data_IF_529559321944
#
_entry.id   IF_529559321944
#
_cell.length_a   1.000
_cell.length_b   1.000
_cell.length_c   1.000
_cell.angle_alpha   90.00
_cell.angle_beta   90.00
_cell.angle_gamma   90.00
#
_symmetry.space_group_name_H-M   'P 1'
#
loop_
_entity.id
_entity.type
_entity.pdbx_description
1 polymer ?
#
# COMPACT_ATOMS: atom_id res chain seq x y z
N UNK A 1 -57.88 -33.98 22.44
CA UNK A 1 -56.74 -34.16 22.45
C UNK A 1 -55.61 -34.76 23.57
N UNK A 2 -54.97 -35.65 24.10
CA UNK A 2 -54.48 -35.81 25.26
C UNK A 2 -53.23 -34.52 25.38
N UNK A 3 -53.72 -34.25 26.68
CA UNK A 3 -52.63 -33.15 27.16
C UNK A 3 -50.86 -33.13 27.00
N UNK A 4 -50.63 -34.67 27.13
CA UNK A 4 -49.47 -34.97 26.50
C UNK A 4 -48.62 -35.30 25.53
N UNK A 5 -50.29 -35.38 24.41
CA UNK A 5 -49.40 -35.10 23.06
C UNK A 5 -49.42 -33.36 22.53
N UNK A 6 -49.80 -32.82 23.11
CA UNK A 6 -50.35 -31.22 23.29
C UNK A 6 -48.44 -31.21 23.88
N UNK A 7 -48.40 -30.99 24.98
CA UNK A 7 -47.10 -30.49 25.35
C UNK A 7 -45.71 -31.18 24.51
N UNK A 8 -45.67 -32.63 23.61
CA UNK A 8 -44.65 -33.18 23.36
C UNK A 8 -44.65 -32.71 21.85
N UNK A 9 -45.97 -32.08 21.18
CA UNK A 9 -46.09 -31.60 19.82
C UNK A 9 -45.61 -30.27 20.09
N UNK A 10 -45.47 -29.08 21.58
CA UNK A 10 -45.22 -27.58 21.62
C UNK A 10 -43.31 -28.37 21.87
N UNK A 11 -43.14 -28.78 22.58
CA UNK A 11 -41.88 -29.11 22.43
C UNK A 11 -40.42 -29.78 21.59
N UNK A 12 -41.25 -30.47 20.59
CA UNK A 12 -40.47 -30.40 19.20
C UNK A 12 -40.81 -29.39 18.10
N UNK A 13 -41.36 -28.52 18.77
CA UNK A 13 -41.59 -27.26 17.48
C UNK A 13 -40.90 -25.85 18.38
N UNK A 14 -40.66 -25.99 19.34
CA UNK A 14 -39.35 -25.07 20.08
C UNK A 14 -38.31 -25.73 19.54
N UNK A 15 -37.94 -27.12 20.09
CA UNK A 15 -36.61 -27.46 19.38
C UNK A 15 -36.06 -27.27 17.87
N UNK A 16 -37.48 -27.19 17.01
CA UNK A 16 -37.23 -27.29 16.21
C UNK A 16 -36.80 -25.85 15.16
N UNK A 17 -37.19 -25.04 15.85
CA UNK A 17 -37.04 -23.66 15.48
C UNK A 17 -35.74 -23.05 16.28
N UNK A 18 -35.50 -23.56 17.40
CA UNK A 18 -33.66 -23.51 18.32
C UNK A 18 -32.82 -24.00 16.98
N UNK A 19 -33.03 -25.18 16.26
CA UNK A 19 -32.30 -25.61 15.31
C UNK A 19 -31.98 -25.02 14.74
N UNK A 20 -33.42 -24.55 13.65
CA UNK A 20 -33.31 -23.88 12.49
C UNK A 20 -32.36 -22.80 13.10
N UNK A 21 -32.79 -21.45 13.83
CA UNK A 21 -32.03 -20.72 14.63
C UNK A 21 -30.56 -20.59 14.41
N UNK A 22 -30.02 -21.84 15.25
CA UNK A 22 -28.36 -21.95 15.54
C UNK A 22 -28.23 -22.27 14.15
N UNK A 23 -28.68 -22.43 13.37
CA UNK A 23 -27.67 -23.72 11.67
C UNK A 23 -28.06 -21.96 10.97
N UNK A 24 -28.87 -21.44 11.04
CA UNK A 24 -28.90 -20.22 10.20
C UNK A 24 -28.05 -18.94 10.57
N UNK A 25 -27.78 -19.25 12.00
CA UNK A 25 -26.72 -18.06 12.73
C UNK A 25 -25.65 -18.49 12.49
N UNK A 26 -25.01 -20.08 12.78
CA UNK A 26 -23.70 -20.61 11.79
C UNK A 26 -23.33 -20.37 10.66
N UNK A 27 -24.21 -20.12 9.65
CA UNK A 27 -24.32 -20.23 7.99
C UNK A 27 -23.92 -19.05 8.00
N UNK A 28 -24.73 -17.72 8.05
CA UNK A 28 -24.52 -16.58 8.39
C UNK A 28 -22.87 -16.09 9.20
N UNK A 29 -22.63 -16.86 9.86
CA UNK A 29 -20.90 -16.09 10.80
C UNK A 29 -19.72 -16.45 9.59
N UNK A 30 -20.24 -18.35 8.79
CA UNK A 30 -19.38 -18.60 7.91
C UNK A 30 -18.96 -17.52 6.74
N UNK A 31 -20.31 -16.97 6.06
CA UNK A 31 -20.05 -15.94 4.92
C UNK A 31 -19.62 -15.04 5.30
N UNK A 32 -19.54 -14.37 6.62
CA UNK A 32 -19.01 -13.23 7.23
C UNK A 32 -17.58 -13.43 7.29
N UNK A 33 -17.39 -14.58 7.51
CA UNK A 33 -15.81 -14.76 7.83
C UNK A 33 -15.02 -14.63 6.76
N UNK A 34 -15.60 -15.40 5.44
CA UNK A 34 -15.09 -15.44 4.04
C UNK A 34 -14.99 -13.87 3.71
N UNK A 35 -16.35 -12.96 3.53
CA UNK A 35 -15.99 -11.68 3.24
C UNK A 35 -15.19 -11.46 3.68
N UNK A 36 -14.62 -11.14 4.84
CA UNK A 36 -13.82 -10.61 5.84
C UNK A 36 -12.03 -11.12 5.18
N UNK A 37 -12.23 -11.97 4.75
CA UNK A 37 -10.74 -12.71 4.80
C UNK A 37 -10.82 -12.20 3.36
N UNK A 38 -11.61 -12.06 2.16
CA UNK A 38 -11.42 -11.11 0.95
C UNK A 38 -10.73 -10.02 1.06
N UNK A 39 -11.80 -9.43 1.19
CA UNK A 39 -11.59 -7.73 1.80
C UNK A 39 -10.12 -7.71 2.26
N UNK A 40 -9.92 -8.15 3.23
CA UNK A 40 -8.22 -8.06 3.96
C UNK A 40 -7.22 -8.10 3.08
N UNK A 41 -7.60 -8.97 2.17
CA UNK A 41 -6.76 -9.69 0.92
C UNK A 41 -6.54 -8.68 -0.34
N UNK A 42 -7.77 -8.03 -0.16
CA UNK A 42 -7.89 -6.56 -1.67
C UNK A 42 -6.83 -5.33 -0.81
N UNK A 43 -7.34 -5.19 0.14
CA UNK A 43 -6.29 -4.23 0.89
C UNK A 43 -4.99 -4.51 1.38
N UNK A 44 -4.42 -5.47 1.36
CA UNK A 44 -2.93 -6.06 1.36
C UNK A 44 -2.57 -6.15 -0.17
N UNK A 45 -3.28 -6.16 -1.04
CA UNK A 45 -2.31 -5.84 -2.52
C UNK A 45 -2.79 -4.74 -3.31
N UNK A 46 -3.67 -3.82 -2.23
CA UNK A 46 -3.46 -2.04 -3.10
C UNK A 46 -2.37 -2.20 -1.98
N UNK A 47 -1.97 -1.93 -0.63
CA UNK A 47 -1.00 -1.28 0.00
C UNK A 47 0.46 -1.65 -0.60
N UNK A 48 0.64 -2.94 -0.63
CA UNK A 48 1.69 -3.56 -1.91
C UNK A 48 1.93 -3.27 -2.84
N UNK A 49 1.23 -2.60 -4.14
CA UNK A 49 0.44 -2.00 -5.28
C UNK A 49 1.23 -0.88 -5.08
N UNK A 50 0.70 0.00 -4.07
CA UNK A 50 1.63 1.58 -3.92
C UNK A 50 2.33 1.39 -3.11
N UNK A 51 3.25 0.94 -2.31
CA UNK A 51 4.74 0.55 -1.98
C UNK A 51 5.77 0.51 -3.33
N UNK A 52 5.43 -0.35 -3.79
CA UNK A 52 5.80 -0.80 -5.36
C UNK A 52 5.88 0.29 -6.46
N UNK A 53 4.87 1.17 -6.06
CA UNK A 53 4.77 2.53 -7.51
C UNK A 53 5.45 3.67 -6.24
N UNK A 54 5.91 3.77 -5.31
CA UNK A 54 6.60 4.57 -4.04
C UNK A 54 7.82 3.71 -4.35
N UNK A 55 8.70 2.99 -4.91
CA UNK A 55 9.83 2.94 -6.00
C UNK A 55 10.51 3.64 -6.41
N UNK A 56 9.96 4.77 -6.44
CA UNK A 56 10.70 5.73 -7.34
C UNK A 56 11.55 6.30 -6.90
N UNK A 57 13.15 6.38 -7.81
CA UNK A 57 14.38 6.89 -7.48
C UNK A 57 13.79 8.39 -6.58
N UNK A 58 14.33 8.77 -5.73
CA UNK A 58 14.07 10.36 -5.11
C UNK A 58 14.73 11.51 -6.07
N UNK A 59 13.89 12.23 -6.66
CA UNK A 59 14.03 12.93 -8.33
C UNK A 59 15.71 13.58 -7.26
N UNK A 60 16.36 13.38 -8.29
CA UNK A 60 17.75 13.69 -7.77
C UNK A 60 17.95 14.94 -9.13
N UNK A 61 17.28 16.40 -8.73
CA UNK A 61 16.91 17.57 -9.16
C UNK A 61 18.39 18.46 -8.91
N UNK A 62 19.44 17.96 -8.75
CA UNK A 62 20.73 18.60 -7.99
C UNK A 62 21.57 18.22 -9.21
N UNK A 63 21.85 19.83 -10.30
CA UNK A 63 22.94 19.62 -11.18
C UNK A 63 24.13 19.51 -10.46
N UNK A 64 24.91 18.83 -10.68
CA UNK A 64 26.46 18.36 -9.92
C UNK A 64 27.10 19.14 -10.39
N UNK A 65 26.86 19.85 -11.94
CA UNK A 65 27.89 20.81 -12.79
C UNK A 65 27.48 22.17 -12.36
N UNK A 66 26.61 22.31 -11.00
CA UNK A 66 26.81 23.87 -10.71
C UNK A 66 27.43 24.74 -9.59
N UNK A 67 28.56 23.51 -9.06
CA UNK A 67 29.56 23.46 -8.37
C UNK A 67 30.44 23.00 -8.16
N UNK A 68 30.68 23.00 -10.01
CA UNK A 68 32.06 22.19 -10.44
C UNK A 68 33.27 23.94 -10.47
N UNK A 69 33.92 23.67 -9.65
CA UNK A 69 35.00 24.67 -9.63
C UNK A 69 34.97 25.06 -11.26
N UNK A 70 35.24 26.30 -11.72
CA UNK A 70 35.19 26.87 -12.85
C UNK A 70 37.26 27.13 -13.11
N UNK A 71 37.76 26.22 -12.74
CA UNK A 71 39.54 26.07 -12.88
C UNK A 71 39.87 25.04 -13.81
N UNK A 72 39.68 25.44 -14.57
CA UNK A 72 40.59 24.59 -15.61
C UNK A 72 41.86 24.65 -15.22
N UNK A 73 42.86 23.52 -15.15
CA UNK A 73 44.06 23.52 -14.53
C UNK A 73 45.08 23.90 -15.52
N UNK A 74 45.10 23.92 -16.55
CA UNK A 74 45.66 24.79 -17.78
C UNK A 74 45.62 26.39 -17.37
N UNK A 75 44.66 27.08 -17.15
CA UNK A 75 44.72 28.64 -17.19
C UNK A 75 45.04 28.78 -15.59
N UNK A 76 45.37 28.46 -14.69
CA UNK A 76 45.94 28.08 -13.77
C UNK A 76 46.73 27.72 -13.91
N UNK A 77 47.95 27.35 -14.52
CA UNK A 77 49.26 26.77 -14.90
C UNK A 77 49.94 27.39 -15.65
N UNK A 78 49.29 28.40 -16.45
CA UNK A 78 49.77 29.07 -17.69
C UNK A 78 50.61 30.61 -17.00
N UNK A 79 51.34 30.56 -17.00
CA UNK A 79 52.54 32.06 -16.73
C UNK A 79 52.33 32.77 -17.41
N UNK A 80 51.82 32.61 -18.46
CA UNK A 80 51.93 33.97 -19.71
C UNK A 80 50.77 34.62 -19.14
N UNK A 81 50.16 35.24 -18.64
CA UNK A 81 48.96 35.98 -18.36
C UNK A 81 49.04 37.36 -19.03
N UNK A 82 49.70 38.07 -19.20
CA UNK A 82 50.21 39.17 -19.83
C UNK A 82 51.05 39.08 -20.70
N UNK A 83 50.27 39.24 -22.26
CA UNK A 83 50.90 39.27 -23.15
C UNK A 83 50.30 40.91 -23.39
N UNK A 84 51.73 41.66 -23.49
CA UNK A 84 51.71 43.21 -23.80
C UNK A 84 51.13 43.07 -25.13
N UNK A 85 49.83 43.79 -25.36
CA UNK A 85 49.40 44.14 -26.43
C UNK A 85 50.15 45.40 -27.34
N UNK A 86 50.03 45.20 -28.69
CA UNK A 86 51.33 45.56 -29.76
C UNK A 86 50.98 47.04 -28.94
N UNK A 87 52.08 47.36 -28.54
CA UNK A 87 52.54 48.93 -28.09
C UNK A 87 52.18 50.38 -29.59
N UNK A 88 52.15 49.91 -30.98
CA UNK A 88 52.19 50.28 -31.60
C UNK A 88 50.34 50.44 -32.61
N UNK A 89 49.59 49.86 -31.89
CA UNK A 89 48.53 50.21 -32.52
C UNK A 89 47.89 51.81 -32.16
#
# INVERSE_FOLDING_TARGET
MNKKIIIIAAAVLVAAVFAAGIYLFWSNWRKQAEIKVFEKAGEAAETITDSATKGVLPSININLLENKPEVNPADAANPIKNIKINPFE
#
